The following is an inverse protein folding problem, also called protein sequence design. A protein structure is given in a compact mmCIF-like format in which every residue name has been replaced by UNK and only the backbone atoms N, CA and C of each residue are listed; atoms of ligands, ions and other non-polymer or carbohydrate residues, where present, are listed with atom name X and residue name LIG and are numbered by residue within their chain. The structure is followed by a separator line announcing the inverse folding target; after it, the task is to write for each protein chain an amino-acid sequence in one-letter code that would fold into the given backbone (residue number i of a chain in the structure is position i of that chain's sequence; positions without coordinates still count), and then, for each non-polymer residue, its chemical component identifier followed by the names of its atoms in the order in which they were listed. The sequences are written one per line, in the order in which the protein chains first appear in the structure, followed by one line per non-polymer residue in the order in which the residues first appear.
data_IF_515258034419
#
_entry.id   IF_515258034419
#
_cell.length_a   1.000
_cell.length_b   1.000
_cell.length_c   1.000
_cell.angle_alpha   90.00
_cell.angle_beta   90.00
_cell.angle_gamma   90.00
#
_symmetry.space_group_name_H-M   'P 1'
#
loop_
_entity.id
_entity.type
_entity.pdbx_description
1 polymer ?
#
# COMPACT_ATOMS: atom_id res chain seq x y z
N UNK A 1 -37.85 -27.72 0.31
CA UNK A 1 -37.18 -27.41 -0.66
C UNK A 1 -37.54 -25.54 -0.96
N UNK A 2 -36.09 -24.92 -0.46
CA UNK A 2 -35.99 -23.87 -0.29
C UNK A 2 -35.35 -22.57 -1.52
N UNK A 3 -36.62 -22.36 -2.23
CA UNK A 3 -36.78 -21.86 -3.91
C UNK A 3 -35.84 -20.27 -3.41
N UNK A 4 -34.62 -20.96 -4.15
CA UNK A 4 -33.40 -19.53 -4.64
C UNK A 4 -34.10 -18.68 -5.48
N UNK A 5 -34.95 -17.47 -4.91
CA UNK A 5 -35.23 -16.66 -5.80
C UNK A 5 -33.77 -15.72 -6.59
N UNK A 6 -33.53 -16.19 -7.62
CA UNK A 6 -32.62 -15.59 -8.50
C UNK A 6 -33.02 -14.18 -8.22
N UNK A 7 -32.39 -13.04 -7.33
CA UNK A 7 -32.82 -11.26 -7.39
C UNK A 7 -31.95 -11.09 -8.65
N UNK A 8 -32.88 -10.71 -9.51
CA UNK A 8 -32.72 -10.17 -10.98
C UNK A 8 -31.83 -8.42 -10.60
N UNK A 9 -32.11 -8.08 -9.41
CA UNK A 9 -31.87 -6.46 -9.11
C UNK A 9 -30.78 -6.43 -8.06
N UNK A 10 -29.77 -6.65 -7.71
CA UNK A 10 -29.17 -6.58 -6.99
C UNK A 10 -27.74 -5.31 -7.96
N UNK A 11 -27.01 -4.07 -7.31
CA UNK A 11 -25.96 -3.38 -7.42
C UNK A 11 -24.83 -3.53 -7.17
N UNK A 12 -23.86 -4.01 -7.56
CA UNK A 12 -22.81 -4.22 -7.16
C UNK A 12 -21.82 -2.73 -7.02
N UNK A 13 -21.65 -1.87 -6.04
CA UNK A 13 -20.50 -0.91 -5.79
C UNK A 13 -19.42 -0.98 -5.46
N UNK A 14 -18.20 -0.37 -6.40
CA UNK A 14 -17.02 -0.41 -5.63
C UNK A 14 -17.09 1.44 -4.53
N UNK A 15 -16.53 1.39 -3.84
CA UNK A 15 -15.96 2.75 -3.08
C UNK A 15 -14.92 2.60 -2.40
N UNK A 16 -14.47 3.86 -2.03
CA UNK A 16 -13.15 3.94 -1.61
C UNK A 16 -13.25 5.36 -0.61
N UNK A 17 -13.84 4.86 0.65
CA UNK A 17 -14.64 6.47 1.60
C UNK A 17 -15.43 7.22 0.97
N UNK A 18 -15.96 8.08 0.60
CA UNK A 18 -17.42 8.58 0.18
C UNK A 18 -17.57 8.51 -1.33
N UNK A 19 -16.09 8.03 -1.77
CA UNK A 19 -16.04 8.19 -3.38
C UNK A 19 -16.36 6.83 -3.99
N UNK A 20 -17.23 6.76 -4.73
CA UNK A 20 -18.04 5.97 -5.81
C UNK A 20 -16.83 5.58 -7.21
N UNK A 21 -16.42 4.94 -6.91
CA UNK A 21 -15.61 4.34 -7.95
C UNK A 21 -16.05 3.61 -9.64
N UNK A 22 -17.08 2.48 -8.72
CA UNK A 22 -17.86 1.82 -10.15
C UNK A 22 -19.54 2.04 -9.08
N UNK A 23 -20.43 1.95 -10.19
CA UNK A 23 -21.62 1.32 -10.16
C UNK A 23 -21.81 0.11 -10.72
N UNK A 24 -22.42 -1.25 -11.01
CA UNK A 24 -22.27 -2.26 -11.50
C UNK A 24 -21.15 -2.19 -12.89
N UNK A 25 -21.45 -2.19 -14.07
CA UNK A 25 -20.32 -2.38 -14.99
C UNK A 25 -20.05 -0.77 -15.47
N UNK A 26 -20.88 0.78 -14.75
CA UNK A 26 -20.78 1.93 -14.58
C UNK A 26 -19.31 2.36 -13.87
N UNK A 27 -18.13 3.04 -14.68
CA UNK A 27 -17.37 3.60 -14.19
C UNK A 27 -18.11 5.00 -14.08
N UNK A 28 -17.68 5.26 -12.85
CA UNK A 28 -18.03 6.93 -11.71
C UNK A 28 -17.03 7.44 -11.63
N UNK A 29 -15.15 6.76 -11.11
CA UNK A 29 -13.75 7.41 -11.59
C UNK A 29 -13.45 7.98 -12.65
N UNK A 30 -12.89 9.21 -12.92
CA UNK A 30 -12.14 9.75 -13.81
C UNK A 30 -10.59 9.29 -13.83
N UNK A 31 -10.30 8.12 -12.99
CA UNK A 31 -8.95 7.56 -12.78
C UNK A 31 -8.45 6.34 -13.89
N UNK A 32 -8.02 6.55 -14.72
CA UNK A 32 -7.82 5.85 -16.11
C UNK A 32 -7.19 4.44 -15.96
N UNK A 33 -6.32 4.43 -14.32
CA UNK A 33 -5.89 3.54 -14.04
C UNK A 33 -6.93 2.18 -13.64
N UNK A 34 -7.93 2.54 -13.09
CA UNK A 34 -8.67 1.73 -12.48
C UNK A 34 -9.86 1.26 -13.27
N UNK A 35 -10.01 0.05 -13.34
CA UNK A 35 -10.95 -0.86 -14.13
C UNK A 35 -11.81 -1.56 -13.53
N UNK A 36 -12.57 -2.19 -14.06
CA UNK A 36 -12.94 -3.34 -13.67
C UNK A 36 -13.19 -4.86 -14.18
N UNK A 37 -12.70 -5.77 -13.83
CA UNK A 37 -12.16 -7.22 -14.63
C UNK A 37 -13.47 -7.78 -14.14
N UNK A 38 -13.80 -8.87 -15.34
CA UNK A 38 -15.10 -9.97 -15.37
C UNK A 38 -16.52 -8.99 -14.75
N UNK A 39 -16.43 -7.82 -14.75
CA UNK A 39 -17.79 -7.01 -14.42
C UNK A 39 -17.71 -6.96 -13.06
N UNK A 40 -16.86 -6.88 -12.14
CA UNK A 40 -16.89 -7.28 -10.92
C UNK A 40 -15.44 -6.75 -10.09
N UNK A 41 -14.28 -7.52 -10.56
CA UNK A 41 -13.13 -7.34 -9.83
C UNK A 41 -12.74 -5.59 -10.22
N UNK A 42 -12.55 -5.67 -9.22
CA UNK A 42 -11.69 -3.36 -9.48
C UNK A 42 -10.04 -3.97 -9.37
N UNK A 43 -10.36 -3.62 -10.57
CA UNK A 43 -8.06 -3.49 -10.80
C UNK A 43 -7.77 -1.81 -11.17
N UNK A 44 -7.00 -1.92 -10.19
CA UNK A 44 -5.90 -0.55 -10.62
C UNK A 44 -4.59 -0.93 -10.77
N UNK A 45 -3.82 -0.08 -12.08
CA UNK A 45 -3.09 -0.07 -13.00
C UNK A 45 -1.92 0.50 -12.09
N UNK A 46 -0.41 0.75 -12.14
CA UNK A 46 0.70 1.42 -11.95
C UNK A 46 0.05 2.35 -10.53
N UNK A 47 0.07 1.19 -9.73
CA UNK A 47 -0.21 1.23 -8.03
C UNK A 47 1.00 2.85 -7.47
N UNK A 48 0.50 3.47 -6.84
CA UNK A 48 1.46 4.38 -6.20
C UNK A 48 0.95 4.45 -4.58
N UNK A 49 1.70 5.03 -3.73
CA UNK A 49 1.37 4.59 -2.10
C UNK A 49 -0.01 5.72 -1.25
N UNK A 50 -0.17 6.23 -2.50
CA UNK A 50 -1.32 7.24 -2.36
C UNK A 50 -2.68 6.05 -2.09
N UNK A 51 -2.84 4.90 -2.81
CA UNK A 51 -3.58 4.17 -3.40
C UNK A 51 -3.88 3.13 -2.19
N UNK A 52 -2.90 2.84 -1.57
CA UNK A 52 -3.09 2.26 -0.04
C UNK A 52 -4.56 2.45 1.05
N UNK A 53 -4.84 1.62 1.34
CA UNK A 53 -6.57 2.50 2.09
C UNK A 53 -7.34 0.81 1.80
N UNK A 54 -8.56 1.76 2.62
CA UNK A 54 -9.82 0.77 2.41
C UNK A 54 -10.64 0.89 1.45
N UNK A 55 -10.63 0.18 0.16
CA UNK A 55 -11.77 -0.37 -0.36
C UNK A 55 -13.27 -1.31 -0.56
N UNK A 56 -14.21 -0.88 -0.54
CA UNK A 56 -15.27 -1.24 0.07
C UNK A 56 -15.81 -1.57 -1.88
N UNK A 57 -16.64 -3.12 -1.65
CA UNK A 57 -17.32 -3.74 -2.27
C UNK A 57 -18.72 -4.05 -1.74
N UNK A 58 -19.84 -3.36 -2.07
CA UNK A 58 -20.94 -3.54 -1.81
C UNK A 58 -22.04 -3.69 -2.66
N UNK A 59 -23.16 -4.71 -2.05
CA UNK A 59 -24.13 -5.07 -2.72
C UNK A 59 -24.97 -4.74 -2.43
N UNK A 60 -25.90 -3.95 -3.45
CA UNK A 60 -26.99 -3.22 -2.71
C UNK A 60 -28.30 -4.36 -3.19
N UNK A 61 -28.49 -4.68 -2.22
CA UNK A 61 -29.73 -6.35 -1.91
C UNK A 61 -30.69 -5.66 -0.64
N UNK A 62 -31.68 -6.30 -0.48
CA UNK A 62 -32.66 -6.24 0.45
C UNK A 62 -31.69 -6.12 1.64
N UNK A 63 -30.85 -6.66 2.01
CA UNK A 63 -29.84 -6.21 3.17
C UNK A 63 -28.20 -5.99 2.63
N UNK A 64 -28.12 -4.35 2.66
CA UNK A 64 -27.07 -3.94 2.33
C UNK A 64 -25.61 -5.06 3.01
N UNK A 65 -24.58 -5.49 1.90
CA UNK A 65 -23.39 -6.33 2.81
C UNK A 65 -22.46 -5.64 2.03
N UNK A 66 -21.67 -5.34 2.85
CA UNK A 66 -19.98 -4.32 2.47
C UNK A 66 -19.27 -5.29 2.69
N UNK A 67 -18.33 -5.31 1.71
CA UNK A 67 -17.15 -6.38 2.39
C UNK A 67 -16.12 -5.37 1.94
N UNK A 68 -14.92 -5.12 3.05
CA UNK A 68 -13.66 -4.53 3.14
C UNK A 68 -12.44 -4.94 2.43
N UNK A 69 -12.21 -4.57 1.21
CA UNK A 69 -10.35 -4.81 1.03
C UNK A 69 -9.29 -3.58 1.57
N UNK A 70 -8.40 -3.92 2.59
CA UNK A 70 -7.63 -3.05 3.15
C UNK A 70 -6.14 -3.68 2.37
N UNK A 71 -5.65 -2.65 1.29
CA UNK A 71 -4.82 -2.72 0.10
C UNK A 71 -3.51 -1.60 0.83
N UNK A 72 -2.52 -2.58 0.88
CA UNK A 72 -1.36 -1.90 1.47
C UNK A 72 -0.04 -1.67 0.14
N UNK A 73 0.33 -0.72 0.12
CA UNK A 73 1.46 -0.62 -0.73
C UNK A 73 2.60 -0.54 -0.89
N UNK A 74 3.71 -1.62 -0.71
CA UNK A 74 4.67 -1.74 -0.71
C UNK A 74 5.83 -1.28 -1.11
N UNK A 75 6.96 -0.16 -0.21
CA UNK A 75 8.14 0.72 -1.13
C UNK A 75 9.29 0.20 -0.67
N UNK A 76 10.30 -0.62 -2.10
CA UNK A 76 11.35 -0.81 -1.43
C UNK A 76 12.39 0.16 -0.83
N UNK A 77 13.25 -0.50 0.05
CA UNK A 77 13.71 0.27 1.00
C UNK A 77 15.12 0.71 0.33
N UNK A 78 15.69 1.87 0.60
CA UNK A 78 16.03 2.96 0.18
C UNK A 78 17.27 3.60 1.42
N UNK A 79 18.46 3.30 1.34
CA UNK A 79 19.22 3.63 1.89
C UNK A 79 19.95 4.72 2.02
N UNK A 80 20.09 5.66 3.16
CA UNK A 80 21.06 7.01 2.58
C UNK A 80 22.28 7.25 3.47
N UNK A 81 23.15 7.12 3.70
CA UNK A 81 24.43 7.60 4.88
C UNK A 81 25.48 8.55 4.63
N UNK A 82 26.05 8.92 5.61
CA UNK A 82 26.63 9.93 5.60
C UNK A 82 27.44 9.93 6.13
N UNK A 83 29.17 10.09 6.30
CA UNK A 83 29.44 10.74 4.93
C UNK A 83 29.16 10.08 3.45
N UNK A 84 28.17 10.61 2.59
CA UNK A 84 28.14 10.01 1.23
C UNK A 84 29.69 9.74 0.76
N UNK A 85 30.58 9.86 0.78
CA UNK A 85 31.91 9.53 0.41
C UNK A 85 31.99 7.86 0.92
N UNK A 86 31.64 7.76 1.70
CA UNK A 86 31.96 6.29 2.72
C UNK A 86 32.94 6.43 3.32
N UNK A 87 33.93 7.42 3.18
CA UNK A 87 35.08 8.37 4.33
C UNK A 87 34.97 9.36 4.83
N UNK A 88 35.65 9.23 5.83
CA UNK A 88 35.64 9.91 7.40
C UNK A 88 36.70 9.73 8.14
N UNK A 89 37.27 11.31 8.36
CA UNK A 89 38.38 10.88 8.73
C UNK A 89 38.62 11.81 10.57
N UNK A 90 39.29 11.33 10.92
CA UNK A 90 39.14 11.59 12.25
C UNK A 90 40.52 11.66 13.31
N UNK A 91 40.97 12.63 14.03
CA UNK A 91 42.11 12.28 14.86
C UNK A 91 41.55 11.28 15.95
N UNK A 92 42.95 10.93 16.46
CA UNK A 92 43.23 9.84 17.12
C UNK A 92 42.22 10.30 19.08
N UNK A 93 41.11 9.57 19.36
CA UNK A 93 40.48 10.00 20.19
C UNK A 93 39.53 10.72 20.16
N UNK A 94 39.19 11.48 19.01
CA UNK A 94 38.20 12.24 18.56
C UNK A 94 36.76 11.69 18.69
N UNK A 95 35.60 12.21 18.57
CA UNK A 95 34.11 11.89 18.15
C UNK A 95 34.17 11.69 16.97
N UNK A 96 33.57 10.51 16.46
CA UNK A 96 33.04 10.63 14.52
C UNK A 96 31.43 10.11 14.79
N UNK A 97 30.83 10.56 14.37
CA UNK A 97 29.07 9.77 14.00
C UNK A 97 29.18 9.36 12.60
N UNK A 98 28.65 8.31 11.87
CA UNK A 98 28.23 7.72 11.05
C UNK A 98 26.74 7.74 10.93
N UNK A 99 26.24 8.34 10.49
CA UNK A 99 24.27 8.47 10.11
C UNK A 99 23.96 7.81 8.93
N UNK A 100 23.08 6.85 9.07
CA UNK A 100 22.81 6.20 8.17
C UNK A 100 20.91 6.05 8.21
N UNK A 101 20.99 6.88 6.84
CA UNK A 101 18.74 6.67 7.61
C UNK A 101 18.26 5.56 6.05
N UNK A 102 17.35 4.94 6.67
CA UNK A 102 16.28 4.08 5.98
C UNK A 102 15.28 4.53 5.61
N UNK A 103 14.54 4.68 4.41
CA UNK A 103 13.33 5.10 3.98
C UNK A 103 12.70 3.51 3.11
N UNK A 104 11.37 3.56 3.56
CA UNK A 104 10.66 2.41 2.48
C UNK A 104 9.33 2.44 3.17
N UNK A 105 8.50 1.02 2.76
CA UNK A 105 7.65 0.65 3.53
C UNK A 105 7.35 -1.18 3.32
N UNK A 106 7.49 -2.04 4.53
CA UNK A 106 7.77 -1.39 5.88
C UNK A 106 8.99 0.02 5.94
N UNK A 107 9.69 0.25 6.66
CA UNK A 107 10.78 1.19 7.43
C UNK A 107 11.74 0.00 7.89
N UNK A 108 12.97 0.60 6.67
CA UNK A 108 14.20 -1.21 6.92
C UNK A 108 14.70 -0.93 8.16
N UNK A 109 14.92 -1.61 8.33
CA UNK A 109 15.66 -2.36 10.18
C UNK A 109 17.31 -1.33 10.12
N UNK A 110 18.38 -0.80 10.60
CA UNK A 110 19.27 -0.27 10.18
C UNK A 110 20.53 -1.04 11.09
N UNK A 111 21.76 -1.91 10.67
CA UNK A 111 22.11 -2.48 11.39
C UNK A 111 23.73 -2.38 10.96
N UNK A 112 24.40 -1.75 12.16
CA UNK A 112 25.61 -1.79 11.63
C UNK A 112 27.27 -2.28 11.50
N UNK A 113 27.59 -2.83 11.00
CA UNK A 113 28.64 -4.36 11.36
C UNK A 113 30.59 -3.34 10.96
N UNK A 114 31.39 -3.87 11.63
CA UNK A 114 32.52 -3.46 11.19
C UNK A 114 33.38 -4.98 11.32
N UNK A 115 34.04 -5.39 10.31
CA UNK A 115 34.91 -6.51 9.78
C UNK A 115 34.05 -7.61 10.10
N UNK A 116 32.76 -8.01 9.70
CA UNK A 116 31.26 -8.96 9.72
C UNK A 116 31.16 -8.77 11.29
N UNK A 117 31.44 -7.93 12.05
CA UNK A 117 30.64 -8.35 13.77
C UNK A 117 29.18 -7.22 13.89
N UNK A 118 28.36 -7.55 14.08
CA UNK A 118 27.35 -6.78 14.12
C UNK A 118 27.44 -5.86 15.44
N UNK A 119 26.69 -4.63 15.74
CA UNK A 119 26.68 -3.69 15.91
C UNK A 119 24.73 -2.97 16.35
N UNK A 120 24.27 -3.60 17.72
CA UNK A 120 22.72 -2.80 17.08
C UNK A 120 22.97 -1.47 17.70
N UNK A 121 22.11 -0.57 17.28
CA UNK A 121 21.48 0.44 17.26
C UNK A 121 20.69 0.27 18.67
N UNK A 122 21.11 1.67 19.31
CA UNK A 122 19.99 1.77 20.44
C UNK A 122 19.00 2.61 20.42
#
# INVERSE_FOLDING_TARGET
MKRIQVLSNYVLLWRRGINVLTASNIMVTRDERIRLIDGYNLEISDLEPQDAGDYVCQISDKINRDQVHTVEILVPPSVRATPTSGQLQARKGGPVTLECKGSGNPVPSIYWTKKYRAYLVK
#
